data_IF_187210817543
#
_entry.id   IF_187210817543
#
_cell.length_a   1.000
_cell.length_b   1.000
_cell.length_c   1.000
_cell.angle_alpha   90.00
_cell.angle_beta   90.00
_cell.angle_gamma   90.00
#
_symmetry.space_group_name_H-M   'P 1'
#
loop_
_entity.id
_entity.type
_entity.pdbx_description
1 polymer ?
#
# COMPACT_ATOMS: atom_id res chain seq x y z
N UNK A 1 17.01 -8.15 -21.77
CA UNK A 1 16.97 -7.47 -20.37
C UNK A 1 15.73 -7.20 -20.62
N UNK A 2 15.11 -7.26 -19.06
CA UNK A 2 13.62 -6.70 -18.50
C UNK A 2 13.64 -5.60 -18.78
N UNK A 3 12.61 -5.32 -19.36
CA UNK A 3 11.98 -3.47 -19.20
C UNK A 3 12.00 -2.96 -17.81
N UNK A 4 12.79 -1.85 -17.59
CA UNK A 4 12.37 -0.66 -16.55
C UNK A 4 10.97 -0.83 -15.90
N UNK A 5 10.45 -1.22 -15.01
CA UNK A 5 9.39 -0.90 -13.90
C UNK A 5 8.84 0.49 -14.01
N UNK A 6 7.52 0.48 -14.79
CA UNK A 6 7.11 2.34 -15.08
C UNK A 6 7.62 2.97 -13.96
N UNK A 7 7.55 4.53 -13.82
CA UNK A 7 7.35 5.11 -12.82
C UNK A 7 5.54 6.00 -12.81
N UNK A 8 5.56 6.33 -11.95
CA UNK A 8 3.80 7.24 -11.88
C UNK A 8 4.22 8.40 -10.95
N UNK A 9 4.06 9.49 -11.30
CA UNK A 9 3.73 10.50 -10.36
C UNK A 9 2.83 10.41 -9.44
N UNK A 10 2.77 10.59 -7.88
CA UNK A 10 2.28 10.92 -6.84
C UNK A 10 1.46 12.49 -6.53
N UNK A 11 0.09 12.13 -7.84
CA UNK A 11 -0.47 13.24 -7.59
C UNK A 11 0.37 14.74 -8.27
N UNK A 12 -0.48 15.63 -7.41
CA UNK A 12 0.52 17.04 -7.76
C UNK A 12 1.91 17.21 -7.34
N UNK A 13 2.27 16.24 -6.24
CA UNK A 13 3.72 16.06 -5.92
C UNK A 13 4.86 15.83 -6.78
N UNK A 14 6.10 16.13 -6.57
CA UNK A 14 6.91 15.80 -7.51
C UNK A 14 7.90 14.21 -7.23
N UNK A 15 6.86 13.81 -6.49
CA UNK A 15 7.51 12.29 -6.05
C UNK A 15 7.09 11.12 -7.19
N UNK A 16 8.05 10.41 -7.85
CA UNK A 16 7.91 9.61 -8.76
C UNK A 16 7.88 8.08 -7.97
N UNK A 17 7.44 7.44 -8.45
CA UNK A 17 7.24 5.88 -7.68
C UNK A 17 7.22 4.92 -8.71
N UNK A 18 7.47 3.47 -8.60
CA UNK A 18 7.09 2.44 -9.49
C UNK A 18 5.94 1.84 -9.01
N UNK A 19 5.65 1.47 -10.25
CA UNK A 19 3.85 0.72 -10.68
C UNK A 19 3.31 0.07 -9.33
N UNK A 20 4.62 -0.85 -8.43
CA UNK A 20 4.28 -1.49 -7.56
C UNK A 20 5.10 -0.97 -6.70
N UNK A 21 4.59 -0.81 -5.30
CA UNK A 21 5.43 -0.53 -4.20
C UNK A 21 5.11 -1.87 -3.69
N UNK A 22 6.02 -2.45 -2.56
CA UNK A 22 6.17 -3.17 -1.67
C UNK A 22 6.24 -2.98 -0.03
N UNK A 23 5.26 -3.66 0.56
CA UNK A 23 4.74 -3.11 1.76
C UNK A 23 5.79 -4.30 3.59
N UNK A 24 5.66 -4.00 4.06
CA UNK A 24 6.33 -4.99 5.05
C UNK A 24 5.47 -5.59 5.94
N UNK A 25 4.04 -4.63 6.07
CA UNK A 25 3.11 -5.00 6.80
C UNK A 25 2.66 -7.03 7.04
N UNK A 26 3.15 -7.56 8.08
CA UNK A 26 2.79 -9.10 8.15
C UNK A 26 3.83 -10.35 7.04
N UNK A 27 5.21 -8.88 6.82
CA UNK A 27 6.14 -9.76 5.90
C UNK A 27 7.21 -9.83 6.38
N UNK A 28 7.99 -8.94 6.63
CA UNK A 28 9.84 -9.15 6.93
C UNK A 28 9.87 -10.00 8.35
N UNK A 29 9.22 -9.20 9.13
CA UNK A 29 9.05 -10.01 10.78
C UNK A 29 8.45 -11.70 11.01
N UNK A 30 8.02 -12.27 10.09
CA UNK A 30 7.35 -13.73 9.29
C UNK A 30 8.39 -14.55 9.03
N UNK A 31 9.57 -13.63 8.47
CA UNK A 31 10.21 -14.58 7.96
C UNK A 31 12.11 -14.86 8.56
N UNK A 32 12.24 -15.44 8.07
CA UNK A 32 14.06 -15.59 8.61
C UNK A 32 14.55 -14.73 8.01
N UNK A 33 15.35 -13.89 8.89
CA UNK A 33 16.26 -12.77 8.69
C UNK A 33 16.93 -12.56 7.06
N UNK A 34 17.62 -13.57 6.70
CA UNK A 34 18.13 -13.84 5.20
C UNK A 34 17.24 -13.95 4.22
N UNK A 35 16.08 -14.45 4.33
CA UNK A 35 15.42 -13.88 3.44
C UNK A 35 14.33 -13.03 3.16
N UNK A 36 14.32 -11.82 4.46
CA UNK A 36 14.03 -10.81 3.86
C UNK A 36 14.87 -10.25 3.27
N UNK A 37 15.86 -10.37 3.27
CA UNK A 37 17.65 -9.63 2.94
C UNK A 37 17.22 -9.89 1.64
N UNK A 38 17.07 -10.89 1.14
CA UNK A 38 17.32 -11.44 0.12
C UNK A 38 15.81 -10.83 -0.81
N UNK A 39 15.09 -11.02 -0.54
CA UNK A 39 13.45 -10.61 -0.95
C UNK A 39 13.55 -8.85 -0.91
N UNK A 40 14.05 -8.88 -0.10
CA UNK A 40 14.28 -6.69 -0.22
C UNK A 40 15.24 -6.48 -1.51
N UNK A 41 16.69 -7.14 -1.69
CA UNK A 41 17.69 -6.89 -2.65
C UNK A 41 17.32 -7.47 -3.96
N UNK A 42 15.83 -7.97 -4.43
CA UNK A 42 15.72 -8.91 -5.18
C UNK A 42 14.36 -7.94 -5.74
N UNK A 43 13.70 -7.37 -5.00
CA UNK A 43 12.85 -6.50 -5.51
C UNK A 43 13.36 -5.05 -5.88
N UNK A 44 14.29 -4.73 -5.35
CA UNK A 44 15.50 -3.35 -5.30
C UNK A 44 15.53 -3.63 -7.08
N UNK A 45 16.21 -4.65 -7.22
CA UNK A 45 17.10 -5.30 -8.61
C UNK A 45 15.95 -5.01 -9.41
N UNK A 46 14.65 -5.49 -9.11
CA UNK A 46 13.50 -5.35 -10.27
C UNK A 46 12.51 -4.22 -10.41
N UNK A 47 13.53 -3.10 -9.97
CA UNK A 47 13.30 -1.91 -9.75
C UNK A 47 12.16 -1.57 -9.32
N UNK A 48 11.28 -1.74 -8.33
CA UNK A 48 10.61 -1.38 -7.38
C UNK A 48 11.51 -0.55 -6.23
N UNK A 49 11.11 0.59 -6.37
CA UNK A 49 11.92 1.75 -5.23
C UNK A 49 10.82 2.63 -4.66
N UNK A 50 9.64 2.28 -4.42
CA UNK A 50 8.07 2.48 -3.53
C UNK A 50 8.30 1.07 -2.56
N UNK A 51 8.70 1.65 -1.06
CA UNK A 51 9.19 1.02 -0.17
C UNK A 51 7.94 1.64 0.83
N UNK A 52 6.67 0.08 1.33
CA UNK A 52 6.06 0.91 3.00
C UNK A 52 5.94 0.18 4.01
N UNK A 53 6.14 1.22 4.77
CA UNK A 53 6.24 0.66 6.27
C UNK A 53 5.53 1.56 7.41
N UNK A 54 5.35 0.91 8.46
CA UNK A 54 4.71 1.63 9.44
C UNK A 54 5.00 1.14 10.62
N UNK A 55 5.16 1.89 11.86
CA UNK A 55 4.77 1.20 13.55
C UNK A 55 3.68 0.45 13.61
N UNK A 56 4.00 -0.73 13.05
CA UNK A 56 3.29 -2.19 13.49
C UNK A 56 3.87 -2.24 15.21
N UNK A 57 2.31 -3.15 15.53
CA UNK A 57 2.50 -3.99 16.47
C UNK A 57 2.47 -5.35 16.42
N UNK A 58 3.05 -5.85 17.36
CA UNK A 58 3.57 -7.24 17.21
C UNK A 58 2.84 -8.40 17.72
N UNK A 59 2.26 -8.72 16.25
CA UNK A 59 1.37 -10.07 16.28
C UNK A 59 2.12 -11.32 16.48
N UNK A 60 3.82 -11.92 16.42
CA UNK A 60 4.43 -12.80 16.54
C UNK A 60 4.36 -13.59 17.63
N UNK A 61 4.59 -12.33 18.71
CA UNK A 61 4.73 -12.43 20.08
C UNK A 61 6.09 -12.71 19.92
N UNK A 62 6.81 -12.39 19.66
CA UNK A 62 8.42 -12.87 19.19
C UNK A 62 9.53 -11.57 19.02
N UNK A 63 8.71 -10.28 18.58
CA UNK A 63 9.55 -9.16 18.81
C UNK A 63 10.24 -8.64 19.49
N UNK A 64 11.41 -8.28 19.63
CA UNK A 64 12.06 -7.44 21.18
C UNK A 64 11.50 -6.95 22.04
N UNK A 65 10.56 -5.70 20.84
CA UNK A 65 9.53 -4.81 20.93
C UNK A 65 8.30 -4.71 20.80
N UNK A 66 6.95 -4.44 22.02
CA UNK A 66 5.89 -5.01 21.62
C UNK A 66 5.05 -4.12 20.46
N UNK A 67 5.81 -2.92 20.12
CA UNK A 67 5.44 -2.22 19.13
C UNK A 67 6.55 -1.50 17.80
N UNK A 68 6.69 -1.17 17.33
CA UNK A 68 7.61 -0.47 16.08
C UNK A 68 8.93 -1.23 15.65
N UNK A 69 8.41 -2.84 15.86
CA UNK A 69 9.91 -3.64 15.37
C UNK A 69 10.10 -3.71 14.12
N UNK A 70 8.59 -3.77 13.06
CA UNK A 70 9.01 -3.20 11.89
C UNK A 70 9.80 -1.86 11.76
N UNK A 71 9.41 -0.71 12.17
CA UNK A 71 10.12 -0.50 11.62
C UNK A 71 12.25 -0.46 11.73
N UNK A 72 12.15 -1.23 13.00
CA UNK A 72 13.43 -1.46 13.43
C UNK A 72 14.61 -2.20 12.74
N UNK A 73 13.45 -3.58 12.08
CA UNK A 73 13.72 -4.08 11.06
C UNK A 73 13.87 -3.96 9.89
N UNK A 74 12.87 -3.06 9.27
CA UNK A 74 13.08 -2.44 7.86
C UNK A 74 14.23 -1.91 7.75
N UNK A 75 14.39 -0.57 8.83
CA UNK A 75 15.96 0.25 8.50
C UNK A 75 17.15 -0.75 8.46
N UNK A 76 16.95 -1.75 9.39
CA UNK A 76 18.36 -2.68 9.29
C UNK A 76 18.31 -3.45 7.95
N UNK A 77 17.33 -4.07 7.53
CA UNK A 77 17.09 -4.57 5.91
C UNK A 77 17.34 -3.38 4.93
N UNK A 78 17.32 -2.33 4.76
CA UNK A 78 17.31 -1.63 3.83
C UNK A 78 19.82 -1.27 4.18
N UNK A 79 19.98 -1.18 5.60
CA UNK A 79 21.24 -0.92 5.98
C UNK A 79 22.07 -2.71 4.90
N UNK A 80 21.19 -3.53 5.62
CA UNK A 80 22.40 -5.16 5.23
C UNK A 80 21.68 -5.26 3.39
N UNK A 81 20.89 -4.69 3.04
CA UNK A 81 21.11 -4.93 1.81
C UNK A 81 21.97 -3.73 0.93
N UNK A 82 22.32 -3.05 1.23
CA UNK A 82 22.91 -1.49 1.08
C UNK A 82 22.60 -0.44 -0.06
N UNK A 83 21.02 -0.36 0.58
CA UNK A 83 20.27 0.17 -0.28
C UNK A 83 20.29 2.02 0.22
N UNK A 84 20.46 2.50 -0.90
CA UNK A 84 20.45 3.99 -1.16
C UNK A 84 19.16 4.60 -0.70
N UNK A 85 18.80 5.21 0.72
CA UNK A 85 17.44 5.68 0.67
C UNK A 85 17.06 7.16 0.33
N UNK A 86 18.38 7.74 -0.25
CA UNK A 86 17.77 8.90 -1.62
C UNK A 86 17.55 8.33 -2.87
N UNK A 87 17.66 7.39 -2.86
CA UNK A 87 16.80 6.30 -4.62
C UNK A 87 15.66 5.98 -4.48
N UNK A 88 14.65 5.71 -2.99
CA UNK A 88 13.75 5.56 -3.04
C UNK A 88 12.41 6.16 -2.22
N UNK A 89 11.46 6.36 -2.17
CA UNK A 89 10.47 6.23 -1.58
C UNK A 89 10.03 5.81 -0.94
N UNK A 90 10.71 5.94 0.48
CA UNK A 90 9.76 5.42 1.62
C UNK A 90 8.98 6.06 2.41
N UNK A 91 7.89 4.91 2.44
CA UNK A 91 7.08 5.96 3.42
C UNK A 91 6.48 5.21 4.88
N UNK A 92 6.12 5.77 5.03
CA UNK A 92 5.54 5.56 6.64
C UNK A 92 4.41 6.51 6.95
N UNK A 93 3.29 6.01 8.42
CA UNK A 93 2.06 6.21 8.61
C UNK A 93 2.31 6.70 10.10
N UNK A 94 1.63 8.13 10.29
CA UNK A 94 1.19 8.77 11.84
C UNK A 94 -0.09 7.84 12.43
N UNK A 95 0.14 7.36 13.23
CA UNK A 95 -1.35 6.84 13.28
C UNK A 95 -2.10 7.15 14.36
N UNK A 96 -1.07 8.46 15.20
CA UNK A 96 -2.04 9.33 16.26
C UNK A 96 -2.23 8.67 17.74
N UNK A 97 -2.01 7.41 17.98
CA UNK A 97 -2.43 6.24 19.14
C UNK A 97 -2.12 6.93 20.35
N UNK A 98 -1.05 7.83 20.47
CA UNK A 98 -0.65 8.61 21.59
C UNK A 98 -1.41 10.22 21.74
N UNK A 99 -2.12 10.45 20.63
CA UNK A 99 -2.25 12.11 20.63
C UNK A 99 -3.76 12.34 21.71
N UNK A 100 -3.64 13.45 22.36
CA UNK A 100 -2.68 14.63 22.40
C UNK A 100 -1.20 14.41 22.98
N UNK A 101 -0.84 13.29 23.52
CA UNK A 101 0.23 13.16 24.28
C UNK A 101 1.53 13.01 23.73
N UNK A 102 1.39 13.12 22.26
CA UNK A 102 2.56 12.67 21.38
C UNK A 102 2.08 13.75 19.53
N UNK A 103 2.53 14.50 19.63
CA UNK A 103 2.10 15.23 18.70
C UNK A 103 2.82 14.59 17.35
N UNK A 104 2.54 15.10 15.94
CA UNK A 104 2.85 14.73 14.49
C UNK A 104 4.40 14.44 14.39
N UNK A 105 5.24 15.18 14.86
CA UNK A 105 6.35 15.65 14.64
C UNK A 105 7.38 14.69 15.71
N UNK A 106 6.65 14.45 17.06
CA UNK A 106 7.22 13.63 18.12
C UNK A 106 6.67 11.98 17.60
N UNK A 107 5.81 11.71 17.12
CA UNK A 107 5.57 10.65 15.93
C UNK A 107 6.55 10.02 15.04
N UNK A 108 6.68 11.03 14.15
CA UNK A 108 7.88 11.53 13.04
C UNK A 108 9.04 11.06 13.46
N UNK A 109 9.48 11.54 14.18
CA UNK A 109 10.83 11.72 14.80
C UNK A 109 11.51 10.27 15.21
N UNK A 110 10.29 9.71 16.51
CA UNK A 110 10.42 8.82 17.06
C UNK A 110 10.73 7.27 16.02
N UNK A 111 9.47 7.37 14.67
CA UNK A 111 9.55 6.34 13.61
C UNK A 111 11.11 6.13 12.48
N UNK A 112 11.78 7.35 12.36
CA UNK A 112 12.75 7.91 11.86
C UNK A 112 13.93 6.98 12.20
N UNK A 113 14.23 7.55 14.00
CA UNK A 113 14.72 6.84 15.02
C UNK A 113 15.27 5.17 15.07
N UNK A 114 14.21 4.94 14.98
CA UNK A 114 13.59 3.26 15.03
C UNK A 114 14.00 3.03 13.70
N UNK A 115 13.89 3.41 12.67
CA UNK A 115 14.20 3.48 11.35
C UNK A 115 15.92 3.39 10.72
N UNK A 116 16.14 4.74 11.33
CA UNK A 116 17.87 5.39 11.54
C UNK A 116 18.00 5.77 9.90
N UNK A 117 16.94 6.60 9.95
CA UNK A 117 16.52 7.28 8.54
C UNK A 117 16.36 8.84 8.84
N UNK A 118 16.96 9.50 8.15
CA UNK A 118 17.32 11.27 8.12
C UNK A 118 15.54 11.69 7.42
N UNK A 119 14.92 11.12 6.74
CA UNK A 119 13.54 11.89 6.25
C UNK A 119 13.17 10.33 5.17
N UNK A 120 11.76 10.87 5.17
CA UNK A 120 10.80 9.92 4.15
C UNK A 120 10.28 10.55 2.67
N UNK A 121 10.17 9.71 1.83
CA UNK A 121 9.77 10.41 0.81
C UNK A 121 8.35 10.61 0.48
N UNK A 122 7.61 9.52 1.70
CA UNK A 122 5.98 9.99 1.68
C UNK A 122 5.70 9.55 3.32
N UNK A 123 4.90 10.35 3.93
CA UNK A 123 4.23 10.34 5.04
C UNK A 123 2.76 10.19 5.16
N UNK A 124 2.15 9.08 5.47
CA UNK A 124 0.67 8.94 5.67
C UNK A 124 0.02 9.65 6.64
N UNK A 125 -1.09 9.73 6.54
CA UNK A 125 -2.01 10.11 8.16
C UNK A 125 -3.06 8.94 8.19
N UNK A 126 -2.90 8.33 8.95
CA UNK A 126 -4.10 7.43 9.51
C UNK A 126 -5.55 7.92 9.64
N UNK A 127 -6.29 7.34 9.60
CA UNK A 127 -7.46 7.72 10.97
C UNK A 127 -7.68 7.94 11.43
N UNK A 128 -8.02 9.11 11.66
CA UNK A 128 -7.97 9.98 12.66
C UNK A 128 -8.77 9.75 13.96
N UNK A 129 -8.21 9.62 15.06
CA UNK A 129 -8.97 9.26 16.12
C UNK A 129 -9.80 10.13 16.13
N UNK A 130 -11.41 10.30 16.98
CA UNK A 130 -12.31 11.01 17.10
C UNK A 130 -12.18 12.36 17.86
N UNK A 131 -10.85 12.60 18.46
CA UNK A 131 -10.29 13.51 19.24
C UNK A 131 -9.91 14.12 18.45
N UNK A 132 -9.46 13.91 17.45
CA UNK A 132 -8.40 14.90 16.51
C UNK A 132 -9.18 15.26 15.40
N UNK A 133 -9.44 16.48 15.13
CA UNK A 133 -10.45 17.01 14.18
C UNK A 133 -9.79 17.29 12.79
N UNK A 134 -10.19 17.22 11.52
CA UNK A 134 -9.23 17.15 10.33
C UNK A 134 -8.50 18.79 10.54
N UNK A 135 -9.17 19.83 10.82
CA UNK A 135 -8.34 21.08 10.82
C UNK A 135 -7.14 21.01 11.71
N UNK A 136 -7.03 20.30 13.03
CA UNK A 136 -5.77 20.12 14.04
C UNK A 136 -5.10 19.14 13.00
N UNK A 137 -5.44 18.29 12.49
CA UNK A 137 -4.54 17.33 11.75
C UNK A 137 -4.15 17.41 11.19
N UNK A 138 -4.55 18.17 9.56
CA UNK A 138 -3.47 19.17 8.63
C UNK A 138 -2.78 20.03 9.50
N UNK A 139 -2.96 20.69 10.45
CA UNK A 139 -2.22 22.09 11.25
C UNK A 139 -0.78 20.99 11.65
N UNK A 140 -0.81 19.95 12.41
CA UNK A 140 0.28 19.10 12.52
C UNK A 140 1.02 18.75 11.39
N UNK A 141 0.44 18.23 10.01
CA UNK A 141 0.75 17.80 8.71
C UNK A 141 2.00 19.32 8.24
N UNK A 142 1.32 20.06 8.52
CA UNK A 142 2.25 21.41 8.37
C UNK A 142 3.47 21.29 8.89
N UNK A 143 3.51 21.45 10.07
CA UNK A 143 4.47 21.12 11.05
C UNK A 143 5.06 20.78 10.65
N UNK A 144 5.00 19.01 10.59
CA UNK A 144 5.37 17.99 10.00
C UNK A 144 6.50 18.31 8.60
N UNK A 145 5.69 19.28 7.71
CA UNK A 145 6.45 19.38 6.39
C UNK A 145 7.29 20.66 6.27
N UNK A 146 7.07 21.29 7.39
CA UNK A 146 8.17 22.77 7.72
C UNK A 146 9.06 21.95 8.58
N UNK A 147 9.73 20.45 8.62
CA UNK A 147 10.83 20.17 9.28
C UNK A 147 11.90 19.70 7.84
N UNK A 148 11.28 19.78 6.98
CA UNK A 148 11.85 19.58 5.63
C UNK A 148 12.15 17.81 5.54
N UNK A 149 11.90 17.32 6.54
CA UNK A 149 12.19 15.82 6.57
C UNK A 149 11.22 14.37 6.59
N UNK A 150 10.04 15.33 5.46
CA UNK A 150 9.17 14.84 4.62
C UNK A 150 9.01 15.15 3.40
N UNK A 151 8.85 14.42 2.33
CA UNK A 151 9.09 14.95 0.75
C UNK A 151 7.44 15.55 0.60
N UNK A 152 6.58 14.74 0.83
CA UNK A 152 4.88 14.69 0.14
C UNK A 152 4.14 14.39 1.59
N UNK A 153 3.38 13.99 1.67
CA UNK A 153 2.16 13.78 2.56
C UNK A 153 0.91 13.09 1.93
N UNK A 154 0.15 11.88 2.49
CA UNK A 154 -1.08 11.23 1.96
C UNK A 154 -1.78 10.51 3.00
N UNK A 155 -2.97 10.52 2.63
CA UNK A 155 -4.03 9.62 3.43
C UNK A 155 -3.92 8.15 3.56
N UNK A 156 -4.39 7.61 4.59
CA UNK A 156 -4.91 6.16 4.32
C UNK A 156 -5.73 5.25 5.72
N UNK A 157 -7.13 4.89 4.61
CA UNK A 157 -8.52 4.56 5.26
C UNK A 157 -8.94 5.95 5.76
N UNK A 158 -8.83 6.52 4.74
CA UNK A 158 -9.55 8.13 5.31
C UNK A 158 -11.18 8.03 4.45
N UNK A 159 -12.34 8.47 4.99
CA UNK A 159 -13.28 9.08 4.28
C UNK A 159 -12.99 9.92 3.05
N UNK A 160 -14.28 10.19 2.63
CA UNK A 160 -13.98 10.56 1.06
C UNK A 160 -14.38 12.45 1.61
N UNK A 161 -15.16 12.41 2.73
CA UNK A 161 -15.23 13.69 3.43
C UNK A 161 -14.44 14.19 4.11
N UNK A 162 -13.56 13.49 5.34
CA UNK A 162 -12.65 13.44 5.56
C UNK A 162 -11.01 14.28 4.56
N UNK A 163 -11.41 13.48 3.52
CA UNK A 163 -10.52 13.82 2.50
C UNK A 163 -10.75 14.79 1.97
N UNK A 164 -11.73 15.69 1.68
CA UNK A 164 -12.40 16.68 1.07
C UNK A 164 -12.14 17.59 2.10
N UNK A 165 -12.18 17.49 3.46
CA UNK A 165 -11.98 18.36 4.50
C UNK A 165 -10.13 18.97 4.37
N UNK A 166 -9.76 17.82 4.13
CA UNK A 166 -8.15 17.73 4.39
C UNK A 166 -7.69 18.86 3.11
N UNK A 167 -8.34 18.43 2.02
CA UNK A 167 -8.05 18.90 0.81
C UNK A 167 -8.45 20.88 0.91
N UNK A 168 -9.17 20.94 1.74
CA UNK A 168 -9.72 22.49 1.86
C UNK A 168 -8.85 23.39 2.96
N UNK A 169 -8.92 22.47 4.00
CA UNK A 169 -7.57 23.11 5.17
C UNK A 169 -6.20 23.30 4.71
N UNK A 170 -5.83 22.22 4.03
CA UNK A 170 -4.50 22.57 3.32
C UNK A 170 -4.38 23.56 2.75
N UNK A 171 -5.61 23.73 1.71
CA UNK A 171 -5.12 25.55 1.05
C UNK A 171 -5.37 26.41 2.03
N UNK A 172 -6.42 26.37 2.89
CA UNK A 172 -6.11 27.28 4.40
C UNK A 172 -5.00 27.90 4.94
N UNK A 173 -4.24 26.63 5.05
CA UNK A 173 -2.98 26.60 5.87
C UNK A 173 -1.89 26.33 4.77
N UNK A 174 -1.76 27.39 3.36
CA UNK A 174 -0.54 26.79 2.70
C UNK A 174 0.05 26.04 2.15
N UNK A 175 -0.13 24.35 2.32
CA UNK A 175 0.71 23.78 2.19
C UNK A 175 0.03 22.92 0.99
N UNK A 176 0.94 22.23 0.39
CA UNK A 176 -0.35 21.30 -0.74
C UNK A 176 -1.17 20.37 0.08
N UNK A 177 -1.61 19.75 -0.91
CA UNK A 177 -2.95 18.71 -0.63
C UNK A 177 -2.54 17.56 -0.39
N UNK A 178 -3.02 16.39 0.11
CA UNK A 178 -2.50 15.15 0.03
C UNK A 178 -2.61 14.79 -1.39
N UNK A 179 -1.10 13.71 -1.68
CA UNK A 179 -0.74 13.79 -2.53
C UNK A 179 -1.47 12.37 -3.29
N UNK A 180 -1.98 11.52 -2.46
CA UNK A 180 -1.95 10.14 -2.53
C UNK A 180 -3.28 10.18 -1.51
N UNK A 181 -3.97 8.35 -1.67
CA UNK A 181 -5.17 8.05 -0.49
C UNK A 181 -4.44 6.49 -0.81
N UNK A 182 -4.24 5.71 0.27
CA UNK A 182 -3.95 4.66 -0.07
C UNK A 182 -5.37 3.99 0.59
N UNK A 183 -6.12 3.26 0.10
CA UNK A 183 -7.24 2.63 -0.01
C UNK A 183 -7.51 1.27 -0.14
N UNK A 184 -8.15 0.11 0.25
CA UNK A 184 -8.19 -0.76 0.32
C UNK A 184 -8.95 -1.03 -1.18
N UNK A 185 -8.55 -1.93 -2.27
CA UNK A 185 -9.10 -1.56 -3.33
C UNK A 185 -8.13 -2.94 -4.05
N UNK A 186 -9.24 -3.83 -4.88
CA UNK A 186 -9.28 -5.28 -5.48
C UNK A 186 -10.74 -5.48 -5.57
N UNK A 187 -10.38 -6.34 -6.67
CA UNK A 187 -11.44 -6.93 -7.24
C UNK A 187 -12.51 -7.74 -6.51
N UNK A 188 -12.07 -8.05 -5.15
CA UNK A 188 -13.14 -7.94 -4.07
C UNK A 188 -13.76 -7.18 -3.40
N UNK A 189 -13.16 -5.64 -3.14
CA UNK A 189 -13.91 -4.80 -2.55
C UNK A 189 -13.49 -3.64 -3.81
N UNK A 190 -14.38 -2.54 -4.35
CA UNK A 190 -14.65 -2.09 -5.31
C UNK A 190 -15.05 -0.60 -4.85
N UNK A 191 -16.12 -1.22 -3.51
CA UNK A 191 -17.35 -0.21 -3.28
C UNK A 191 -16.69 1.25 -2.86
N UNK A 192 -15.50 1.16 -1.90
CA UNK A 192 -15.31 2.65 -1.19
C UNK A 192 -14.74 3.18 -2.81
N UNK A 193 -13.57 2.52 -3.54
CA UNK A 193 -12.73 4.00 -3.94
C UNK A 193 -13.76 3.79 -5.20
N UNK A 194 -14.64 3.47 -5.86
CA UNK A 194 -15.87 3.39 -7.17
C UNK A 194 -16.52 4.34 -6.48
N UNK A 195 -16.60 4.90 -5.30
CA UNK A 195 -17.88 5.64 -4.48
C UNK A 195 -17.10 6.81 -5.36
N UNK A 196 -18.81 7.33 -5.91
CA UNK A 196 -18.45 9.01 -6.85
C UNK A 196 -17.69 10.10 -5.14
N UNK A 197 -18.45 10.32 -4.08
CA UNK A 197 -17.62 11.04 -3.28
C UNK A 197 -16.35 10.74 -3.44
N UNK A 198 -16.19 9.85 -3.15
CA UNK A 198 -14.81 9.08 -3.42
C UNK A 198 -13.63 9.79 -4.21
N UNK A 199 -14.37 9.70 -5.48
CA UNK A 199 -13.65 9.87 -6.82
C UNK A 199 -13.38 11.72 -6.68
N UNK A 200 -14.85 11.97 -6.51
CA UNK A 200 -14.81 13.16 -6.39
C UNK A 200 -13.78 14.11 -5.40
N UNK A 201 -13.67 13.80 -4.38
CA UNK A 201 -12.93 14.12 -3.29
C UNK A 201 -11.31 13.42 -4.04
N UNK A 202 -10.82 12.48 -4.72
CA UNK A 202 -9.40 12.42 -4.64
C UNK A 202 -9.21 13.30 -6.47
N UNK A 203 -10.40 13.34 -7.21
CA UNK A 203 -10.18 14.75 -8.33
C UNK A 203 -9.66 16.41 -7.59
N UNK A 204 -10.72 16.34 -6.94
CA UNK A 204 -10.55 17.83 -5.93
C UNK A 204 -9.53 18.01 -5.05
N UNK A 205 -8.86 16.84 -4.49
CA UNK A 205 -7.33 17.10 -3.96
C UNK A 205 -6.15 16.64 -5.15
N UNK A 206 -6.29 16.50 -6.34
CA UNK A 206 -5.45 16.02 -7.33
C UNK A 206 -4.61 14.73 -6.93
N UNK A 207 -4.98 14.09 -5.85
CA UNK A 207 -4.46 12.72 -5.23
C UNK A 207 -4.47 11.43 -5.95
N UNK A 208 -3.57 10.75 -6.24
CA UNK A 208 -3.48 9.41 -6.84
C UNK A 208 -3.98 8.19 -5.80
N UNK A 209 -4.35 7.21 -6.15
CA UNK A 209 -4.76 6.25 -5.41
C UNK A 209 -3.95 5.00 -5.65
N UNK A 210 -3.82 4.60 -4.03
CA UNK A 210 -2.66 3.51 -4.04
C UNK A 210 -3.46 2.39 -3.26
N UNK A 211 -4.04 1.45 -3.78
CA UNK A 211 -4.26 0.22 -4.03
C UNK A 211 -3.89 -0.76 -2.89
N UNK A 212 -4.47 -0.65 -1.53
CA UNK A 212 -4.05 -1.84 -0.81
C UNK A 212 -4.64 -3.18 -0.76
N UNK A 213 -4.33 -4.35 -0.07
CA UNK A 213 -5.43 -5.20 0.26
C UNK A 213 -5.31 -6.15 -1.57
N UNK A 214 -4.58 -5.70 -2.80
CA UNK A 214 -5.27 -6.06 -3.76
C UNK A 214 -5.49 -7.67 -4.44
N UNK A 215 -5.07 -8.67 -3.40
CA UNK A 215 -5.17 -9.94 -2.97
C UNK A 215 -6.20 -10.08 -2.35
N UNK A 216 -7.10 -9.34 -1.74
CA UNK A 216 -7.62 -9.72 -0.67
C UNK A 216 -7.22 -10.28 0.76
N UNK A 217 -5.90 -10.28 1.18
CA UNK A 217 -5.20 -11.39 2.16
C UNK A 217 -4.49 -12.14 1.79
N UNK A 218 -4.16 -12.39 0.39
CA UNK A 218 -4.20 -13.66 -0.37
C UNK A 218 -5.39 -14.55 -1.22
N UNK A 219 -6.36 -14.05 -1.00
CA UNK A 219 -7.61 -14.61 -1.22
C UNK A 219 -7.66 -14.74 -2.21
N UNK A 220 -7.60 -14.27 -3.19
CA UNK A 220 -7.66 -13.56 -5.26
C UNK A 220 -6.37 -14.64 -5.87
N UNK A 221 -5.61 -15.18 -4.96
CA UNK A 221 -4.05 -15.63 -5.70
C UNK A 221 -4.88 -17.23 -6.27
N UNK A 222 -5.75 -17.65 -5.99
CA UNK A 222 -6.49 -18.61 -6.23
C UNK A 222 -5.67 -19.86 -5.22
N UNK A 223 -4.75 -19.76 -4.88
CA UNK A 223 -3.62 -20.70 -4.09
C UNK A 223 -4.89 -21.65 -2.94
N UNK A 224 -5.50 -21.18 -2.24
CA UNK A 224 -6.13 -21.72 -0.83
C UNK A 224 -7.77 -22.71 -1.89
N UNK A 225 -7.87 -22.54 -3.30
CA UNK A 225 -8.89 -24.02 -3.67
C UNK A 225 -8.17 -25.51 -3.87
N UNK A 226 -6.89 -25.59 -3.64
CA UNK A 226 -6.02 -26.34 -3.56
C UNK A 226 -5.41 -26.91 -2.51
N UNK A 227 -5.81 -26.21 -1.49
CA UNK A 227 -5.17 -26.34 -0.03
C UNK A 227 -3.91 -26.16 0.49
N UNK A 228 -3.15 -25.04 -0.21
CA UNK A 228 -2.36 -24.58 -0.05
C UNK A 228 -2.38 -23.74 1.66
N UNK A 229 -1.18 -23.69 2.25
CA UNK A 229 -1.15 -22.52 3.23
C UNK A 229 -0.87 -21.48 2.95
N UNK A 230 -1.12 -20.39 3.99
CA UNK A 230 -0.89 -18.87 4.14
C UNK A 230 -1.34 -17.80 4.85
N UNK A 231 -1.40 -16.84 4.31
CA UNK A 231 -2.09 -15.48 5.66
C UNK A 231 -3.22 -16.39 5.83
N UNK A 232 -4.07 -16.45 5.35
CA UNK A 232 -5.26 -17.05 5.63
C UNK A 232 -5.72 -18.51 5.78
N UNK A 233 -5.06 -19.12 6.57
CA UNK A 233 -4.86 -20.60 6.83
C UNK A 233 -5.78 -20.73 8.06
N UNK A 234 -5.70 -20.17 8.97
CA UNK A 234 -6.65 -19.85 10.43
C UNK A 234 -7.91 -19.02 9.74
N UNK A 235 -8.47 -18.70 8.56
CA UNK A 235 -9.30 -17.50 8.36
C UNK A 235 -10.80 -18.42 7.13
N UNK A 236 -9.70 -19.38 6.67
CA UNK A 236 -10.37 -19.71 5.93
C UNK A 236 -11.71 -20.47 5.61
N UNK A 237 -12.00 -20.59 7.06
CA UNK A 237 -13.82 -20.70 7.37
C UNK A 237 -14.46 -19.72 7.73
N UNK A 238 -14.17 -18.60 8.15
CA UNK A 238 -14.71 -16.92 8.08
C UNK A 238 -15.56 -17.01 7.43
N UNK A 239 -16.98 -16.55 7.24
CA UNK A 239 -17.74 -16.27 6.52
C UNK A 239 -17.33 -15.13 5.19
N UNK A 240 -17.03 -13.92 6.23
CA UNK A 240 -16.09 -13.06 5.54
C UNK A 240 -15.02 -13.11 4.30
N UNK A 241 -14.44 -14.00 4.63
CA UNK A 241 -13.11 -14.10 3.50
C UNK A 241 -14.22 -15.59 2.32
N UNK A 242 -14.99 -15.92 2.75
CA UNK A 242 -15.74 -16.80 2.06
C UNK A 242 -15.71 -16.60 0.18
N UNK A 243 -16.26 -15.28 0.44
CA UNK A 243 -16.73 -14.61 -1.00
C UNK A 243 -15.42 -15.08 -1.62
N UNK A 244 -14.52 -13.66 -1.07
CA UNK A 244 -12.96 -13.66 -1.66
C UNK A 244 -12.50 -14.58 -2.04
N UNK A 245 -12.64 -16.19 -1.41
CA UNK A 245 -11.80 -17.33 -1.87
C UNK A 245 -12.41 -18.00 -3.13
N UNK A 246 -14.00 -17.54 -3.18
CA UNK A 246 -14.66 -18.29 -4.53
C UNK A 246 -14.10 -17.62 -5.45
N UNK A 247 -13.86 -16.46 -5.25
CA UNK A 247 -13.59 -14.80 -6.33
C UNK A 247 -12.07 -15.76 -7.07
N UNK A 248 -11.48 -15.68 -6.34
CA UNK A 248 -9.71 -16.23 -5.89
C UNK A 248 -9.87 -17.77 -6.66
N UNK A 249 -10.83 -18.43 -6.80
CA UNK A 249 -10.94 -19.78 -7.21
C UNK A 249 -11.83 -19.57 -8.65
N UNK A 250 -12.31 -18.39 -8.81
CA UNK A 250 -13.02 -18.30 -10.25
C UNK A 250 -12.40 -17.62 -11.01
N UNK A 251 -11.25 -17.00 -10.79
CA UNK A 251 -10.19 -16.35 -11.21
C UNK A 251 -9.45 -17.48 -12.06
N UNK A 252 -9.32 -18.50 -11.94
CA UNK A 252 -8.17 -19.49 -12.47
C UNK A 252 -8.45 -19.68 -14.21
N UNK A 253 -9.78 -19.67 -14.65
CA UNK A 253 -10.15 -19.77 -15.85
C UNK A 253 -10.12 -18.48 -16.22
N UNK A 254 -9.82 -17.58 -16.21
CA UNK A 254 -9.51 -15.99 -17.32
C UNK A 254 -8.12 -15.86 -16.97
N UNK A 255 -7.31 -16.31 -15.90
CA UNK A 255 -6.14 -16.34 -15.98
C UNK A 255 -5.62 -17.23 -16.45
N UNK A 256 -5.91 -18.53 -16.82
CA UNK A 256 -5.43 -19.00 -17.48
C UNK A 256 -5.37 -19.18 -18.87
N UNK A 257 -6.91 -18.72 -19.94
CA UNK A 257 -6.57 -17.92 -20.88
C UNK A 257 -6.39 -16.79 -21.92
N UNK A 258 -5.79 -16.20 -20.72
CA UNK A 258 -4.62 -14.80 -20.68
C UNK A 258 -3.25 -15.48 -20.43
N UNK A 259 -2.79 -16.46 -19.98
CA UNK A 259 -1.41 -17.24 -19.90
C UNK A 259 -0.89 -16.51 -18.61
N UNK A 260 -1.73 -15.92 -17.57
CA UNK A 260 -1.06 -15.77 -16.55
C UNK A 260 -1.57 -16.17 -15.48
N UNK A 261 -1.72 -16.23 -14.19
CA UNK A 261 -2.04 -16.28 -12.78
C UNK A 261 -3.13 -15.33 -12.07
N UNK A 262 -3.85 -16.07 -11.36
CA UNK A 262 -4.93 -15.25 -10.56
C UNK A 262 -4.39 -14.14 -9.74
N UNK A 263 -3.34 -14.26 -9.08
CA UNK A 263 -2.61 -13.40 -8.37
C UNK A 263 -2.50 -12.20 -9.65
N UNK A 264 -1.28 -12.59 -10.19
CA UNK A 264 -1.20 -11.36 -11.65
C UNK A 264 -2.83 -10.47 -12.34
N UNK A 265 -3.59 -11.62 -12.34
CA UNK A 265 -4.27 -10.90 -12.71
C UNK A 265 -5.53 -10.10 -11.97
N UNK A 266 -5.63 -10.22 -10.79
CA UNK A 266 -6.13 -9.46 -9.42
C UNK A 266 -5.31 -8.06 -9.23
N UNK A 267 -3.76 -8.57 -9.18
CA UNK A 267 -3.00 -7.17 -9.22
C UNK A 267 -3.01 -6.55 -10.55
N UNK A 268 -3.27 -6.65 -11.55
CA UNK A 268 -3.64 -6.26 -13.14
C UNK A 268 -5.01 -5.39 -12.42
N UNK A 269 -5.98 -5.95 -12.13
CA UNK A 269 -7.89 -5.20 -12.01
C UNK A 269 -7.51 -4.06 -11.47
N UNK A 270 -6.33 -4.12 -10.06
CA UNK A 270 -6.13 -2.69 -9.75
C UNK A 270 -5.52 -1.38 -9.79
N UNK A 271 -4.66 -1.21 -10.89
CA UNK A 271 -3.65 -1.05 -11.67
C UNK A 271 -4.44 -0.06 -12.66
N UNK A 272 -5.63 -0.95 -12.97
CA UNK A 272 -6.74 -0.45 -14.35
C UNK A 272 -7.34 1.16 -13.71
N UNK A 273 -7.51 1.17 -12.50
CA UNK A 273 -8.49 2.37 -11.98
C UNK A 273 -7.47 3.51 -12.55
N UNK A 274 -7.91 4.59 -13.22
CA UNK A 274 -7.05 5.48 -13.86
C UNK A 274 -6.40 6.66 -12.90
N UNK A 275 -6.97 6.86 -11.81
CA UNK A 275 -6.07 7.22 -10.65
C UNK A 275 -4.78 6.41 -9.85
N UNK A 276 -4.64 5.42 -10.28
CA UNK A 276 -4.02 4.14 -9.37
C UNK A 276 -1.77 4.83 -10.18
N UNK A 277 -1.43 5.20 -9.04
CA UNK A 277 -0.31 5.22 -9.46
C UNK A 277 0.56 4.25 -9.27
N UNK A 278 0.61 3.50 -7.65
CA UNK A 278 0.87 2.25 -7.67
C UNK A 278 0.23 1.48 -7.00
N UNK A 279 0.55 -0.08 -6.82
CA UNK A 279 -0.10 -1.12 -6.00
C UNK A 279 0.88 -1.77 -4.96
N UNK A 280 0.31 -1.24 -4.09
CA UNK A 280 0.64 -1.56 -2.75
C UNK A 280 0.62 -3.65 -2.81
N UNK A 281 1.56 -4.57 -2.73
CA UNK A 281 1.73 -5.75 -2.16
C UNK A 281 3.00 -6.16 -1.21
N UNK A 282 1.99 -7.07 -0.48
CA UNK A 282 3.07 -8.13 0.67
C UNK A 282 3.66 -9.00 -0.53
N UNK A 283 5.06 -9.46 -0.15
CA UNK A 283 5.28 -10.24 -0.96
C UNK A 283 6.28 -11.44 0.22
N UNK A 284 6.12 -12.52 -0.12
CA UNK A 284 7.14 -14.08 1.26
C UNK A 284 8.61 -13.97 0.22
N UNK A 285 8.25 -13.96 -1.37
CA UNK A 285 9.33 -14.78 -2.45
C UNK A 285 9.10 -13.98 -3.38
N UNK A 286 10.49 -14.41 -4.15
CA UNK A 286 10.70 -13.45 -5.34
C UNK A 286 9.48 -13.90 -6.69
N UNK A 287 9.25 -15.20 -6.52
CA UNK A 287 8.01 -15.52 -7.59
C UNK A 287 6.59 -14.52 -7.57
N UNK A 288 6.53 -13.85 -6.44
CA UNK A 288 5.47 -12.84 -6.24
C UNK A 288 5.91 -12.04 -6.48
N UNK A 289 7.00 -11.22 -6.52
CA UNK A 289 7.29 -9.84 -6.89
C UNK A 289 7.43 -9.84 -8.21
N UNK A 290 7.85 -11.13 -9.15
CA UNK A 290 7.79 -11.13 -10.59
C UNK A 290 6.36 -11.20 -11.16
N UNK A 291 4.99 -12.18 -10.29
CA UNK A 291 3.84 -11.53 -10.97
C UNK A 291 3.35 -10.29 -10.40
N UNK A 292 4.00 -9.77 -9.52
CA UNK A 292 3.17 -8.45 -9.19
C UNK A 292 3.67 -7.12 -10.48
N UNK A 293 4.91 -7.51 -11.01
CA UNK A 293 5.46 -6.75 -11.75
C UNK A 293 5.19 -7.37 -13.54
N UNK A 294 4.49 -8.30 -13.47
CA UNK A 294 3.82 -8.87 -14.43
C UNK A 294 2.64 -8.17 -14.55
N UNK A 295 2.19 -8.05 -13.87
CA UNK A 295 1.04 -7.66 -13.58
C UNK A 295 0.54 -6.04 -14.22
N UNK A 296 1.64 -5.28 -14.35
CA UNK A 296 2.06 -3.77 -14.66
C UNK A 296 1.72 -3.92 -16.36
N UNK A 297 2.54 -5.12 -17.00
CA UNK A 297 2.71 -5.34 -18.64
C UNK A 297 0.87 -5.69 -19.19
N UNK A 298 0.62 -7.01 -18.15
CA UNK A 298 -0.83 -7.40 -18.53
C UNK A 298 -1.76 -5.93 -18.17
N UNK A 299 -1.93 -5.11 -17.34
CA UNK A 299 -2.93 -4.19 -17.21
C UNK A 299 -2.92 -3.35 -18.65
N UNK A 300 -2.11 -3.11 -19.17
CA UNK A 300 -1.64 -2.58 -20.57
C UNK A 300 -2.54 -3.26 -21.98
N UNK A 301 -2.47 -4.81 -21.21
CA UNK A 301 -3.30 -5.58 -22.74
C UNK A 301 -4.70 -5.92 -21.98
N UNK A 302 -5.23 -5.74 -21.12
CA UNK A 302 -6.49 -6.48 -20.57
C UNK A 302 -7.95 -5.62 -21.46
N UNK A 303 -8.45 -5.91 -22.22
CA UNK A 303 -9.32 -5.39 -23.05
C UNK A 303 -10.30 -5.24 -22.18
N UNK A 304 -11.54 -4.23 -22.50
CA UNK A 304 -13.02 -3.83 -22.18
C UNK A 304 -13.48 -4.89 -21.52
N UNK A 305 -13.48 -6.30 -22.52
CA UNK A 305 -14.45 -7.27 -22.08
C UNK A 305 -13.41 -7.91 -21.20
N UNK A 306 -12.51 -8.54 -21.25
CA UNK A 306 -12.02 -9.02 -19.51
C UNK A 306 -11.96 -8.06 -18.43
N UNK A 307 -12.54 -7.21 -18.32
CA UNK A 307 -12.96 -6.43 -17.54
C UNK A 307 -13.99 -6.37 -17.19
N UNK A 308 -14.58 -6.50 -17.91
CA UNK A 308 -16.68 -7.03 -18.14
C UNK A 308 -16.60 -7.95 -17.17
N UNK A 309 -15.33 -9.78 -17.83
CA UNK A 309 -16.01 -10.64 -17.42
C UNK A 309 -15.43 -10.49 -15.40
N UNK A 310 -14.14 -10.03 -15.57
CA UNK A 310 -13.74 -9.81 -14.22
C UNK A 310 -15.05 -9.28 -13.38
N UNK A 311 -15.41 -8.14 -13.23
CA UNK A 311 -16.38 -7.57 -12.66
C UNK A 311 -17.40 -8.52 -12.35
N UNK A 312 -18.05 -9.19 -13.48
CA UNK A 312 -19.05 -10.09 -13.90
C UNK A 312 -19.28 -11.23 -12.41
N UNK A 313 -17.59 -12.06 -12.49
CA UNK A 313 -17.05 -12.51 -11.81
C UNK A 313 -17.26 -12.08 -9.91
N UNK A 314 -17.18 -10.68 -9.91
CA UNK A 314 -17.17 -10.20 -8.89
C UNK A 314 -18.77 -10.02 -8.45
N UNK A 315 -19.54 -9.24 -9.16
CA UNK A 315 -21.04 -9.48 -8.65
C UNK A 315 -21.85 -10.56 -8.52
N UNK A 316 -21.15 -11.81 -8.91
CA UNK A 316 -22.24 -13.47 -8.42
C UNK A 316 -21.50 -13.60 -7.11
N UNK A 317 -21.49 -12.69 -6.05
CA UNK A 317 -21.55 -12.57 -4.90
C UNK A 317 -22.74 -13.14 -3.71
#
# INVERSE_FOLDING_TARGET
MAAALPHHRLGGSETQVSRIALGSWRTFERMPRADAERLLAYALERGIDFLDDARYDDETGSAPIPTGYSEVLFGELLRAVGAEPAALTISNKLWWEFWPGQDAIGELEASLERMELDRLGLLYSSTLPAELPVPVAVEQIAAVLATGRVGAWAVVNWSAGDLAAATAEAERVAIPPPCAAQLPYSLARTDWVEDPAMDDALAAAGASLIPSAALAGGALSGKYADGASGRLRDELRDPRRSAALQLGSALRRPAAALGTTPATLAIAFTLLHPRTAATLIGATTPAQIDAAIDAVSLAQRLTAGDVAELRSLADLR
#
